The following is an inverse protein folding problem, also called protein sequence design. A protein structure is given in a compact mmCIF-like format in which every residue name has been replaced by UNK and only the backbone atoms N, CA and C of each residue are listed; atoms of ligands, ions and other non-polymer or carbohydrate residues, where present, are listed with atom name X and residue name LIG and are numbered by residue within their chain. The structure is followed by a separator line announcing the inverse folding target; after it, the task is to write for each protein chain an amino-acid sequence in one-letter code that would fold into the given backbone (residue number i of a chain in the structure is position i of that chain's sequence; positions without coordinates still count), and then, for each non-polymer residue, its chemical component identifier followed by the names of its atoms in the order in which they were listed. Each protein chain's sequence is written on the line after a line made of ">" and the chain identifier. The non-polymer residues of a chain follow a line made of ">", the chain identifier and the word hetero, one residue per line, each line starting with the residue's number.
data_IF_025215759585
#
_entry.id   IF_025215759585
#
_cell.length_a   1.000
_cell.length_b   1.000
_cell.length_c   1.000
_cell.angle_alpha   90.00
_cell.angle_beta   90.00
_cell.angle_gamma   90.00
#
_symmetry.space_group_name_H-M   'P 1'
#
loop_
_entity.id
_entity.type
_entity.pdbx_description
1 polymer ?
#
# COMPACT_ATOMS: atom_id res chain seq x y z
N UNK A 1 -8.74 1.74 -9.10
CA UNK A 1 -8.87 2.52 -7.63
C UNK A 1 -7.66 3.09 -6.85
N UNK A 2 -7.48 3.66 -5.88
CA UNK A 2 -6.39 3.86 -5.14
C UNK A 2 -6.92 3.77 -3.69
N UNK A 3 -5.91 3.11 -2.81
CA UNK A 3 -5.98 2.83 -1.64
C UNK A 3 -4.60 3.28 -1.31
N UNK A 4 -5.11 4.00 0.49
CA UNK A 4 -4.22 4.20 1.23
C UNK A 4 -3.30 3.56 2.55
N UNK A 5 -2.32 2.98 2.59
CA UNK A 5 -1.77 2.31 3.45
C UNK A 5 -1.33 3.12 4.56
N UNK A 6 -1.50 2.68 5.68
CA UNK A 6 -0.69 3.50 6.83
C UNK A 6 -0.02 2.86 8.04
N UNK A 7 0.53 2.54 8.31
CA UNK A 7 1.61 1.88 9.25
C UNK A 7 3.07 1.71 9.51
N UNK A 8 3.67 1.11 10.21
CA UNK A 8 5.13 1.07 10.58
C UNK A 8 5.43 -0.01 8.94
N UNK A 9 6.93 0.50 8.35
CA UNK A 9 7.75 0.00 7.37
C UNK A 9 7.55 -1.48 7.30
N UNK A 10 6.85 -2.38 8.07
CA UNK A 10 6.50 -3.95 8.15
C UNK A 10 5.29 -4.26 7.46
N UNK A 11 4.20 -3.24 8.75
CA UNK A 11 2.77 -3.41 8.35
C UNK A 11 2.66 -3.54 6.91
N UNK A 12 3.32 -1.68 6.74
CA UNK A 12 3.55 -1.54 4.81
C UNK A 12 3.78 -2.73 3.86
N UNK A 13 4.53 -3.36 4.18
CA UNK A 13 5.65 -4.70 3.53
C UNK A 13 4.12 -5.88 3.47
N UNK A 14 3.47 -5.66 4.52
CA UNK A 14 2.78 -7.37 4.79
C UNK A 14 1.21 -6.88 4.23
N UNK A 15 0.93 -5.61 4.12
CA UNK A 15 -0.34 -5.40 3.28
C UNK A 15 -0.33 -5.17 2.25
N UNK A 16 1.15 -4.53 1.58
CA UNK A 16 1.53 -4.68 0.06
C UNK A 16 1.14 -6.38 -0.42
N UNK A 17 2.28 -7.08 0.41
CA UNK A 17 2.17 -8.56 0.07
C UNK A 17 0.28 -9.13 0.08
N UNK A 18 -0.39 -8.75 0.89
CA UNK A 18 -1.74 -9.09 1.02
C UNK A 18 -2.54 -8.68 -0.13
N UNK A 19 -2.29 -7.54 -0.52
CA UNK A 19 -3.15 -6.49 -1.33
C UNK A 19 -2.83 -7.05 -3.10
N UNK A 20 -1.54 -7.68 -3.18
CA UNK A 20 -1.56 -8.08 -4.56
C UNK A 20 -2.12 -9.59 -4.93
N UNK A 21 -2.35 -9.94 -3.95
CA UNK A 21 -3.63 -11.83 -3.83
C UNK A 21 -4.51 -11.12 -4.43
N UNK A 22 -4.77 -10.01 -3.74
CA UNK A 22 -6.75 -9.56 -4.54
C UNK A 22 -6.81 -8.77 -5.29
N UNK A 23 -5.57 -7.98 -5.79
CA UNK A 23 -5.63 -6.51 -7.07
C UNK A 23 -4.00 -6.66 -7.72
N UNK A 24 -4.51 -6.36 -9.26
CA UNK A 24 -3.41 -6.07 -10.11
C UNK A 24 -2.45 -4.59 -9.20
N UNK A 25 -1.59 -4.56 -8.74
CA UNK A 25 -1.11 -3.22 -8.03
C UNK A 25 -0.33 -2.84 -8.96
N UNK A 26 -0.96 -1.68 -10.15
CA UNK A 26 -0.20 -0.70 -10.90
C UNK A 26 0.55 0.20 -10.63
N UNK A 27 0.34 1.04 -10.28
CA UNK A 27 1.14 2.07 -9.43
C UNK A 27 1.35 2.42 -7.85
N UNK A 28 2.60 2.46 -7.38
CA UNK A 28 3.05 2.84 -5.98
C UNK A 28 3.54 4.05 -5.94
N UNK A 29 2.98 5.04 -4.92
CA UNK A 29 4.04 6.40 -4.40
C UNK A 29 5.12 5.64 -3.68
N UNK A 30 6.18 6.53 -3.46
CA UNK A 30 7.15 6.53 -2.22
C UNK A 30 6.03 6.74 -1.13
N UNK A 31 7.03 6.05 -0.32
CA UNK A 31 6.52 5.81 0.86
C UNK A 31 6.34 7.34 2.11
N UNK A 32 6.15 7.87 2.61
CA UNK A 32 6.01 9.50 3.03
C UNK A 32 5.88 9.23 4.97
N UNK A 33 6.80 9.85 5.50
CA UNK A 33 6.98 9.84 6.68
C UNK A 33 5.61 10.90 7.29
N UNK A 34 4.61 10.12 8.50
CA UNK A 34 3.83 10.83 9.24
C UNK A 34 4.64 12.12 10.56
N UNK A 35 4.02 12.76 10.09
CA UNK A 35 4.57 14.34 10.57
C UNK A 35 4.80 14.12 12.07
N UNK A 36 3.79 13.69 12.85
CA UNK A 36 3.00 13.48 13.60
C UNK A 36 3.85 12.21 14.64
N UNK A 37 4.12 11.17 13.87
CA UNK A 37 4.32 9.85 14.10
C UNK A 37 5.51 9.01 13.35
N UNK A 38 6.88 9.48 13.92
CA UNK A 38 8.07 9.32 13.09
C UNK A 38 8.67 8.41 12.48
N UNK A 39 7.80 6.82 13.10
CA UNK A 39 7.35 5.29 12.38
C UNK A 39 6.16 5.09 11.75
N UNK A 40 5.79 5.93 11.15
CA UNK A 40 4.30 5.47 10.40
C UNK A 40 4.54 6.57 9.37
N UNK A 41 4.31 5.53 8.59
CA UNK A 41 4.41 6.08 6.72
C UNK A 41 3.43 6.06 6.60
N UNK A 42 2.81 6.13 5.51
CA UNK A 42 1.87 6.26 4.47
C UNK A 42 2.35 6.21 2.99
N UNK A 43 1.55 5.17 2.12
CA UNK A 43 2.05 4.45 1.03
C UNK A 43 0.80 4.66 0.04
N UNK A 44 0.48 5.14 -0.84
CA UNK A 44 -0.60 5.40 -1.87
C UNK A 44 -0.32 4.37 -2.76
N UNK A 45 -1.32 3.37 -3.03
CA UNK A 45 -1.33 2.26 -3.70
C UNK A 45 -1.99 2.52 -4.89
N UNK A 46 -2.21 2.53 -6.32
CA UNK A 46 -2.96 2.31 -7.30
C UNK A 46 -3.41 0.83 -8.14
N UNK A 47 -4.17 0.43 -7.88
CA UNK A 47 -4.67 -0.53 -7.78
C UNK A 47 -5.77 -1.21 -9.00
N UNK A 48 -6.09 -2.26 -9.81
CA UNK A 48 -6.74 -2.70 -10.73
C UNK A 48 -7.79 -4.10 -9.96
N UNK A 49 -8.95 -4.03 -10.35
CA UNK A 49 -9.42 -5.18 -10.24
C UNK A 49 -8.51 -6.75 -11.12
N UNK A 50 -8.01 -7.10 -10.35
CA UNK A 50 -7.30 -9.03 -11.06
C UNK A 50 -8.72 -9.73 -11.78
N UNK A 51 -8.62 -9.95 -13.21
CA UNK A 51 -9.08 -10.57 -13.81
C UNK A 51 -8.95 -11.86 -13.05
N UNK A 52 -10.32 -12.60 -12.57
CA UNK A 52 -10.37 -14.38 -12.54
C UNK A 52 -9.33 -14.83 -13.17
N UNK A 53 -8.75 -15.79 -12.70
CA UNK A 53 -7.68 -16.49 -13.53
C UNK A 53 -8.22 -17.72 -13.74
#
# INVERSE_FOLDING_TARGET
>A
MRIRLEGTRVQLALGMIRLRHVFTVTDVSRAYPHRAHPRTYRLYVRVAPRPER
#
